data_IF_437017948274
#
_entry.id   IF_437017948274
#
_cell.length_a   1.000
_cell.length_b   1.000
_cell.length_c   1.000
_cell.angle_alpha   90.00
_cell.angle_beta   90.00
_cell.angle_gamma   90.00
#
_symmetry.space_group_name_H-M   'P 1'
#
loop_
_entity.id
_entity.type
_entity.pdbx_description
1 polymer ?
#
# COMPACT_ATOMS: atom_id res chain seq x y z
N UNK A 1 -10.92 -3.56 15.77
CA UNK A 1 -11.41 -3.72 14.69
C UNK A 1 -10.69 -3.65 13.57
N UNK A 2 -9.99 -4.60 12.93
CA UNK A 2 -8.89 -4.65 11.64
C UNK A 2 -9.05 -3.93 10.19
N UNK A 3 -8.20 -3.16 9.85
CA UNK A 3 -8.42 -2.95 8.49
C UNK A 3 -7.24 -2.97 7.63
N UNK A 4 -7.56 -3.03 6.52
CA UNK A 4 -6.33 -2.72 5.64
C UNK A 4 -6.31 -1.70 4.62
N UNK A 5 -5.07 -0.95 4.49
CA UNK A 5 -4.39 0.12 3.83
C UNK A 5 -4.46 -0.30 2.78
N UNK A 6 -4.25 -0.07 1.34
CA UNK A 6 -3.60 -0.63 -0.22
C UNK A 6 -3.18 1.31 -0.48
N UNK A 7 -2.02 1.16 -0.71
CA UNK A 7 -1.62 2.31 -0.87
C UNK A 7 -1.24 2.16 -2.44
N UNK A 8 -1.42 2.92 -3.16
CA UNK A 8 -1.40 3.17 -4.68
C UNK A 8 -0.38 4.10 -4.84
N UNK A 9 -0.16 3.79 -6.36
CA UNK A 9 0.52 4.99 -7.29
C UNK A 9 0.24 4.53 -8.84
N UNK A 10 0.29 5.63 -9.30
CA UNK A 10 0.02 5.46 -10.73
C UNK A 10 1.73 5.34 -11.41
N UNK A 11 1.79 4.18 -11.99
CA UNK A 11 3.80 4.17 -12.50
C UNK A 11 3.89 5.64 -13.81
N UNK A 12 2.76 5.22 -14.56
CA UNK A 12 3.08 6.45 -15.53
C UNK A 12 3.41 7.93 -15.13
N UNK A 13 2.71 8.40 -14.38
CA UNK A 13 2.55 9.57 -13.61
C UNK A 13 3.92 9.82 -12.45
N UNK A 14 4.04 8.43 -11.93
CA UNK A 14 5.30 8.80 -11.18
C UNK A 14 6.53 8.57 -11.51
N UNK A 15 6.69 8.06 -13.11
CA UNK A 15 8.22 7.86 -14.03
C UNK A 15 8.21 9.24 -14.65
N UNK A 16 7.00 9.66 -15.05
CA UNK A 16 7.34 11.34 -15.38
C UNK A 16 7.80 12.29 -14.45
N UNK A 17 7.97 11.94 -12.78
CA UNK A 17 8.35 13.11 -12.19
C UNK A 17 9.78 13.36 -11.89
N UNK A 18 10.49 14.35 -11.69
CA UNK A 18 11.82 14.10 -11.44
C UNK A 18 12.43 13.65 -10.77
N UNK A 19 13.79 13.25 -10.80
CA UNK A 19 14.52 11.87 -9.84
C UNK A 19 14.44 12.62 -8.72
N UNK A 20 14.83 14.29 -8.34
CA UNK A 20 14.98 14.88 -7.41
C UNK A 20 13.50 14.94 -6.53
N UNK A 21 12.40 14.74 -7.15
CA UNK A 21 11.07 14.84 -6.79
C UNK A 21 10.88 13.98 -6.06
N UNK A 22 11.17 12.82 -6.51
CA UNK A 22 11.30 11.46 -6.27
C UNK A 22 11.80 11.17 -5.11
N UNK A 23 13.14 11.30 -5.15
CA UNK A 23 13.53 11.91 -3.76
C UNK A 23 13.57 12.37 -2.37
N UNK A 24 13.00 13.56 -2.77
CA UNK A 24 12.24 14.64 -1.57
C UNK A 24 11.23 13.79 -1.10
N UNK A 25 10.49 13.07 -1.90
CA UNK A 25 8.84 12.80 -1.44
C UNK A 25 9.59 11.49 -0.53
N UNK A 26 10.36 10.33 -1.58
CA UNK A 26 10.87 9.22 -0.42
C UNK A 26 11.46 9.69 0.37
N UNK A 27 11.88 10.41 0.71
CA UNK A 27 12.92 11.02 2.09
C UNK A 27 11.63 11.40 3.20
N UNK A 28 10.78 11.86 3.03
CA UNK A 28 9.57 11.78 3.90
C UNK A 28 8.91 10.88 4.65
N UNK A 29 9.06 9.89 3.80
CA UNK A 29 7.96 8.76 4.16
C UNK A 29 8.61 7.71 5.70
N UNK A 30 9.69 7.74 6.31
CA UNK A 30 10.22 7.16 7.31
C UNK A 30 10.20 8.00 8.22
N UNK A 31 9.91 9.14 8.78
CA UNK A 31 9.04 9.97 9.34
C UNK A 31 7.70 9.99 9.99
N UNK A 32 7.04 9.45 8.80
CA UNK A 32 5.45 9.56 8.93
C UNK A 32 5.64 8.08 9.24
N UNK A 33 5.48 7.21 8.47
CA UNK A 33 5.99 5.34 9.20
C UNK A 33 6.11 5.72 10.23
N UNK A 34 7.08 6.26 10.91
CA UNK A 34 7.40 6.23 12.66
C UNK A 34 6.44 6.56 13.26
N UNK A 35 5.70 7.70 12.87
CA UNK A 35 4.63 8.21 13.51
C UNK A 35 3.69 7.46 13.94
N UNK A 36 3.10 7.05 12.68
CA UNK A 36 1.99 6.07 12.95
C UNK A 36 2.54 4.53 13.59
N UNK A 37 3.49 4.35 13.56
CA UNK A 37 4.15 2.98 14.17
C UNK A 37 3.81 3.31 15.99
N UNK A 38 4.55 4.66 16.37
CA UNK A 38 3.95 5.02 17.69
C UNK A 38 2.70 5.33 17.98
N UNK A 39 1.68 5.14 17.23
CA UNK A 39 0.40 4.99 17.73
C UNK A 39 0.21 3.83 18.47
N UNK A 40 1.08 2.52 18.48
CA UNK A 40 0.28 1.31 18.71
C UNK A 40 -0.47 0.86 18.55
N UNK A 41 -0.93 1.19 17.05
CA UNK A 41 -1.98 0.84 16.32
C UNK A 41 -2.39 -0.04 14.89
N UNK A 42 -0.62 0.37 14.60
CA UNK A 42 -0.11 -0.20 13.35
C UNK A 42 -0.10 -1.77 13.60
N UNK A 43 -0.75 -2.92 13.30
CA UNK A 43 0.04 -4.22 12.78
C UNK A 43 1.16 -4.39 12.02
N UNK A 44 0.81 -3.90 11.00
CA UNK A 44 2.18 -4.47 9.80
C UNK A 44 2.10 -3.15 9.16
N UNK A 45 3.29 -2.72 8.34
CA UNK A 45 2.98 -1.85 7.18
C UNK A 45 4.11 -2.80 6.21
N UNK A 46 3.93 -2.68 4.77
CA UNK A 46 4.86 -3.01 3.67
C UNK A 46 4.55 -2.48 2.65
N UNK A 47 6.06 -2.15 1.97
CA UNK A 47 6.12 -1.54 0.45
C UNK A 47 6.51 -3.03 -0.47
N UNK A 48 5.69 -2.66 -1.68
CA UNK A 48 6.15 -3.85 -2.29
C UNK A 48 7.23 -3.61 -3.18
N UNK A 49 7.79 -4.99 -4.05
CA UNK A 49 8.74 -4.50 -4.77
C UNK A 49 8.52 -4.19 -6.19
N UNK A 50 9.74 -3.94 -6.82
CA UNK A 50 9.37 -3.52 -8.24
C UNK A 50 8.24 -4.59 -9.46
N UNK A 51 7.83 -4.01 -10.46
CA UNK A 51 6.62 -4.69 -10.50
C UNK A 51 7.41 -6.24 -11.77
N UNK A 52 8.68 -6.20 -11.95
CA UNK A 52 9.59 -7.13 -12.59
C UNK A 52 9.47 -8.32 -11.47
N UNK A 53 9.24 -7.87 -10.46
CA UNK A 53 9.91 -9.51 -9.57
C UNK A 53 7.94 -9.77 -9.45
N UNK A 54 6.96 -10.05 -9.97
CA UNK A 54 6.05 -9.53 -9.74
C UNK A 54 5.04 -11.29 -10.37
N UNK A 55 4.48 -11.80 -9.82
CA UNK A 55 4.18 -13.65 -9.91
C UNK A 55 3.09 -13.53 -10.01
N UNK A 56 1.88 -14.21 -10.84
CA UNK A 56 0.56 -14.29 -10.47
C UNK A 56 0.76 -15.93 -10.32
N UNK A 57 0.14 -16.87 -9.87
CA UNK A 57 -0.47 -17.96 -9.63
C UNK A 57 -1.70 -17.82 -9.44
N UNK A 58 -2.55 -18.93 -9.91
CA UNK A 58 -3.84 -19.53 -10.37
C UNK A 58 -3.95 -20.80 -10.47
N UNK A 59 -5.36 -21.16 -9.93
CA UNK A 59 -5.54 -22.58 -10.46
C UNK A 59 -5.74 -22.87 -12.04
N UNK A 60 -5.33 -23.82 -12.44
CA UNK A 60 -5.79 -24.64 -13.06
C UNK A 60 -5.68 -26.09 -13.19
N UNK A 61 -6.82 -27.10 -13.85
CA UNK A 61 -6.85 -28.45 -13.75
C UNK A 61 -6.03 -28.70 -12.16
N UNK A 62 -6.77 -28.22 -10.83
CA UNK A 62 -6.14 -28.85 -9.38
C UNK A 62 -4.82 -28.31 -9.17
N UNK A 63 -4.43 -27.79 -10.09
CA UNK A 63 -3.13 -27.17 -9.64
C UNK A 63 -2.30 -25.90 -9.86
N UNK A 64 -1.28 -25.37 -9.35
CA UNK A 64 -0.71 -24.01 -9.35
C UNK A 64 -0.77 -23.73 -10.95
N UNK A 65 -0.67 -22.49 -11.44
CA UNK A 65 -0.01 -22.07 -13.00
C UNK A 65 0.82 -21.00 -12.41
N UNK A 66 1.88 -20.60 -12.66
CA UNK A 66 2.62 -19.65 -12.25
C UNK A 66 2.84 -18.91 -13.59
N UNK A 67 2.52 -17.49 -13.37
CA UNK A 67 2.57 -16.31 -14.74
C UNK A 67 3.09 -15.66 -14.43
N UNK A 68 4.30 -14.88 -15.14
CA UNK A 68 4.98 -13.57 -14.84
C UNK A 68 4.24 -12.54 -15.03
N UNK A 69 4.61 -11.53 -13.44
CA UNK A 69 3.91 -10.52 -13.72
C UNK A 69 2.77 -10.20 -13.12
N UNK A 70 1.79 -9.13 -12.78
CA UNK A 70 0.64 -8.81 -12.32
C UNK A 70 -0.57 -9.25 -12.87
N UNK A 71 -1.41 -9.91 -12.19
CA UNK A 71 -2.84 -10.50 -12.90
C UNK A 71 -3.49 -9.90 -13.57
N UNK A 72 -3.23 -8.48 -13.50
CA UNK A 72 -4.16 -7.54 -14.56
C UNK A 72 -3.46 -6.13 -14.68
N UNK A 73 -3.66 -5.95 -16.17
CA UNK A 73 -2.73 -4.53 -16.32
C UNK A 73 -3.42 -3.51 -15.53
N UNK A 74 -3.52 -2.67 -14.66
CA UNK A 74 -3.95 -1.56 -14.32
C UNK A 74 -2.96 -0.28 -14.50
N UNK A 75 -4.24 0.89 -14.76
CA UNK A 75 -3.35 2.51 -14.40
C UNK A 75 -2.71 2.27 -13.16
N UNK A 76 -3.59 2.31 -12.19
CA UNK A 76 -3.27 2.21 -10.65
C UNK A 76 -2.71 1.06 -9.93
N UNK A 77 -1.63 1.04 -9.30
CA UNK A 77 -1.05 0.06 -8.50
C UNK A 77 -0.90 -0.16 -7.25
N UNK A 78 -0.91 -1.25 -6.95
CA UNK A 78 -0.64 -0.96 -5.51
C UNK A 78 0.90 -1.21 -4.93
N UNK A 79 1.11 -0.53 -4.50
CA UNK A 79 2.62 -0.12 -3.91
C UNK A 79 3.31 -0.71 -2.77
N UNK A 80 2.01 -0.32 -1.83
CA UNK A 80 2.38 -0.85 -0.55
C UNK A 80 1.12 -1.10 0.13
N UNK A 81 1.27 -1.77 1.80
CA UNK A 81 -0.19 -2.14 2.73
C UNK A 81 0.39 -1.81 3.96
N UNK A 82 -0.74 -1.39 4.59
CA UNK A 82 -0.87 -1.31 6.07
C UNK A 82 -2.06 -2.15 6.73
N UNK A 83 -1.66 -2.65 8.35
CA UNK A 83 -2.82 -3.21 8.93
C UNK A 83 -3.20 -2.42 9.93
N UNK A 84 -4.04 -1.71 10.57
CA UNK A 84 -4.23 -1.41 11.49
C UNK A 84 -5.28 -1.88 12.48
N UNK A 85 -5.50 -1.60 13.88
CA UNK A 85 -6.37 -2.20 14.81
C UNK A 85 -7.07 -0.74 15.53
N UNK A 86 -8.51 -0.17 14.63
CA UNK A 86 -9.00 0.33 15.03
C UNK A 86 -10.27 0.70 16.01
N UNK A 87 -10.31 1.41 16.90
CA UNK A 87 -11.63 1.03 17.58
C UNK A 87 -12.91 1.49 17.07
N UNK A 88 -13.27 2.09 16.17
CA UNK A 88 -14.00 2.54 15.56
C UNK A 88 -13.76 3.40 13.81
N UNK A 89 -14.58 3.30 12.76
CA UNK A 89 -14.06 3.71 11.48
C UNK A 89 -13.69 5.12 11.19
N UNK A 90 -14.13 6.17 12.80
CA UNK A 90 -13.45 7.34 12.39
C UNK A 90 -12.01 7.22 12.83
N UNK A 91 -11.15 6.60 13.96
CA UNK A 91 -10.35 6.25 14.55
C UNK A 91 -9.72 6.05 13.09
N UNK A 92 -10.11 4.66 12.63
CA UNK A 92 -9.55 3.53 11.03
C UNK A 92 -9.35 4.72 10.06
N UNK A 93 -10.22 5.84 9.95
CA UNK A 93 -9.76 7.15 8.93
C UNK A 93 -8.98 7.81 9.68
N UNK A 94 -8.71 8.41 11.08
CA UNK A 94 -7.48 9.31 11.20
C UNK A 94 -6.12 8.60 10.98
N UNK A 95 -6.33 7.41 11.61
CA UNK A 95 -4.84 6.54 11.62
C UNK A 95 -4.31 6.14 10.16
N UNK A 96 -4.93 5.91 9.28
CA UNK A 96 -5.22 5.79 7.68
C UNK A 96 -4.25 6.98 6.79
N UNK A 97 -5.13 7.82 7.70
CA UNK A 97 -4.68 9.18 6.70
C UNK A 97 -3.43 9.82 7.31
N UNK A 98 -2.39 9.14 8.19
CA UNK A 98 -1.16 9.47 8.41
C UNK A 98 0.00 8.54 7.62
N UNK A 99 -0.60 7.74 6.89
CA UNK A 99 -0.24 6.74 5.79
C UNK A 99 0.58 8.14 4.80
N UNK A 100 1.80 8.06 4.60
CA UNK A 100 2.48 8.88 3.94
C UNK A 100 1.90 8.87 2.24
N UNK A 101 1.49 7.74 1.88
CA UNK A 101 0.08 7.63 0.16
C UNK A 101 -0.94 8.59 0.58
N UNK A 102 -1.57 9.01 2.07
CA UNK A 102 -2.78 9.30 2.36
C UNK A 102 -2.52 11.54 1.90
N UNK A 103 -1.59 11.71 1.86
CA UNK A 103 -0.78 13.13 2.77
C UNK A 103 -0.14 13.43 1.41
N UNK A 104 0.98 13.13 1.06
CA UNK A 104 1.84 12.98 -0.30
C UNK A 104 1.81 12.14 -1.25
N UNK A 105 2.33 12.81 -2.80
CA UNK A 105 2.33 11.83 -3.37
C UNK A 105 1.65 12.05 -4.77
N UNK A 106 0.59 13.39 -4.65
CA UNK A 106 -0.22 13.81 -5.40
C UNK A 106 -0.29 13.46 -6.62
N UNK A 107 0.97 14.39 -7.40
CA UNK A 107 2.16 14.01 -8.53
C UNK A 107 2.05 12.90 -9.14
N UNK A 108 2.52 11.47 -8.14
CA UNK A 108 2.65 10.29 -8.63
C UNK A 108 1.46 9.52 -8.32
N UNK A 109 0.08 10.22 -8.14
CA UNK A 109 -1.06 9.28 -8.09
C UNK A 109 -1.52 8.57 -6.79
N UNK A 110 -0.03 8.63 -6.04
CA UNK A 110 -0.55 8.28 -4.59
C UNK A 110 -1.87 8.50 -3.82
N UNK A 111 -2.23 7.39 -3.08
CA UNK A 111 -3.91 7.62 -2.63
C UNK A 111 -3.85 5.83 -1.55
N UNK A 112 -4.67 6.07 -0.79
CA UNK A 112 -5.19 4.94 -0.17
C UNK A 112 -6.30 4.95 -0.01
N UNK A 113 -6.71 3.32 -0.27
CA UNK A 113 -7.88 2.58 -0.06
C UNK A 113 -7.59 1.76 1.38
N UNK A 114 -8.95 2.54 2.04
CA UNK A 114 -9.29 1.87 2.93
C UNK A 114 -10.19 0.37 3.52
N UNK A 115 -9.75 -0.39 3.89
CA UNK A 115 -11.57 -1.53 3.29
C UNK A 115 -11.14 -2.51 5.05
N UNK A 116 -12.18 -2.44 5.99
CA UNK A 116 -12.37 -3.13 6.69
C UNK A 116 -11.71 -4.49 6.30
N UNK A 117 -11.27 -5.75 7.33
CA UNK A 117 -11.07 -6.79 7.40
C UNK A 117 -12.61 -7.86 7.59
N UNK A 118 -12.87 -8.83 6.70
CA UNK A 118 -13.88 -9.42 7.48
C UNK A 118 -13.36 -10.50 8.17
N UNK A 119 -11.72 -11.07 7.70
CA UNK A 119 -11.16 -12.03 8.38
C UNK A 119 -9.84 -12.00 8.70
N UNK A 120 -9.06 -12.20 9.70
CA UNK A 120 -7.76 -11.99 10.15
C UNK A 120 -7.27 -13.39 10.35
N UNK A 121 -6.33 -13.88 9.83
CA UNK A 121 -5.84 -14.70 10.88
C UNK A 121 -3.72 -14.79 10.98
N UNK A 122 -3.94 -14.35 12.67
CA UNK A 122 -2.56 -14.08 13.25
C UNK A 122 -2.06 -15.52 13.34
N UNK A 123 -0.65 -15.83 13.20
CA UNK A 123 0.23 -16.65 13.46
C UNK A 123 0.40 -17.27 15.05
#
# INVERSE_FOLDING_TARGET
MKYVGLAYFTPEKFAAMAQSDVKALVSQCPALDEKMRATGKLVVSASLGDLEGWKTLRPRGGKTQVIDGPYTEAKEVVGGLFIIDADSPDEALRLAGMHPAATLGEEGGWAVELIPLDFYLAP
#
